data_IF_107619075163
#
_entry.id   IF_107619075163
#
_cell.length_a   1.000
_cell.length_b   1.000
_cell.length_c   1.000
_cell.angle_alpha   90.00
_cell.angle_beta   90.00
_cell.angle_gamma   90.00
#
_symmetry.space_group_name_H-M   'P 1'
#
loop_
_entity.id
_entity.type
_entity.pdbx_description
1 polymer ?
#
# COMPACT_ATOMS: atom_id res chain seq x y z
N UNK A 1 30.17 1.32 12.03
CA UNK A 1 30.09 2.39 11.79
C UNK A 1 28.61 3.09 11.86
N UNK A 2 28.85 3.80 12.57
CA UNK A 2 27.47 4.88 13.06
C UNK A 2 27.05 5.47 11.68
N UNK A 3 25.56 5.30 11.22
CA UNK A 3 24.57 6.10 10.38
C UNK A 3 24.88 6.89 11.06
N UNK A 4 24.93 8.14 9.44
CA UNK A 4 24.74 9.21 10.00
C UNK A 4 22.82 9.70 10.11
N UNK A 5 22.50 9.05 9.19
CA UNK A 5 20.92 9.12 9.08
C UNK A 5 19.89 8.66 10.44
N UNK A 6 20.55 7.90 11.43
CA UNK A 6 19.97 7.47 12.49
C UNK A 6 20.05 8.87 13.51
N UNK A 7 21.08 9.97 12.84
CA UNK A 7 20.71 11.31 13.77
C UNK A 7 20.64 12.35 13.28
N UNK A 8 19.57 12.86 14.40
CA UNK A 8 18.48 13.88 13.81
C UNK A 8 19.42 14.88 13.89
N UNK A 9 18.84 16.56 13.38
CA UNK A 9 19.36 17.43 13.11
C UNK A 9 20.42 18.24 14.92
N UNK A 10 19.94 17.93 16.00
CA UNK A 10 20.77 18.38 16.77
C UNK A 10 21.08 17.09 17.71
N UNK A 11 21.78 15.76 16.61
CA UNK A 11 22.83 15.24 17.54
C UNK A 11 21.61 14.09 18.38
N UNK A 12 20.10 14.59 18.00
CA UNK A 12 19.57 13.62 18.75
C UNK A 12 19.14 12.21 17.96
N UNK A 13 19.34 11.00 18.35
CA UNK A 13 18.62 9.84 17.19
C UNK A 13 17.26 9.87 16.56
N UNK A 14 17.72 9.76 15.55
CA UNK A 14 16.55 9.69 14.57
C UNK A 14 15.06 8.75 14.89
N UNK A 15 14.29 8.76 14.93
CA UNK A 15 13.11 7.92 15.30
C UNK A 15 13.20 6.85 13.58
N UNK A 16 12.95 5.60 13.89
CA UNK A 16 12.68 4.64 12.33
C UNK A 16 11.98 4.94 12.05
N UNK A 17 11.32 5.35 10.68
CA UNK A 17 10.83 5.74 10.18
C UNK A 17 9.56 4.39 9.97
N UNK A 18 9.80 3.22 10.37
CA UNK A 18 9.17 2.09 10.16
C UNK A 18 8.26 1.63 11.03
N UNK A 19 6.81 0.85 10.87
CA UNK A 19 6.78 0.19 12.62
C UNK A 19 5.79 -1.25 11.59
N UNK A 20 6.26 -2.72 12.05
CA UNK A 20 6.60 -3.62 11.87
C UNK A 20 5.13 -3.91 12.40
N UNK A 21 4.12 -4.28 11.83
CA UNK A 21 2.55 -4.94 12.19
C UNK A 21 2.88 -6.36 12.20
N UNK A 22 2.94 -6.93 13.72
CA UNK A 22 3.03 -8.47 13.82
C UNK A 22 1.79 -8.70 14.93
N UNK A 23 1.18 -9.79 14.57
CA UNK A 23 0.63 -10.31 13.61
C UNK A 23 0.30 -9.67 12.31
N UNK A 24 0.40 -9.32 10.54
CA UNK A 24 -0.32 -8.38 10.19
C UNK A 24 -1.48 -9.03 9.91
N UNK A 25 -1.94 -7.54 10.28
CA UNK A 25 -3.87 -7.13 9.84
C UNK A 25 -4.61 -7.36 8.35
N UNK A 26 -5.75 -7.95 8.71
CA UNK A 26 -5.96 -7.75 6.99
C UNK A 26 -6.93 -6.13 7.45
N UNK A 27 -7.00 -5.63 5.96
CA UNK A 27 -7.28 -4.36 5.81
C UNK A 27 -8.28 -4.29 4.58
N UNK A 28 -8.86 -3.52 4.48
CA UNK A 28 -9.48 -3.40 2.76
C UNK A 28 -8.84 -2.07 2.25
N UNK A 29 -8.14 -2.59 1.03
CA UNK A 29 -7.49 -1.71 -0.16
C UNK A 29 -8.97 -1.21 -1.23
N UNK A 30 -8.75 -0.44 -1.52
CA UNK A 30 -9.38 0.40 -2.20
C UNK A 30 -8.60 0.50 -3.77
N UNK A 31 -8.82 -0.61 -4.31
CA UNK A 31 -7.99 -0.29 -5.80
C UNK A 31 -8.56 0.98 -6.23
N UNK A 32 -9.62 1.27 -6.73
CA UNK A 32 -10.02 2.67 -7.36
C UNK A 32 -9.23 3.44 -7.30
N UNK A 33 -8.68 3.86 -5.94
CA UNK A 33 -7.79 4.76 -5.95
C UNK A 33 -6.52 4.61 -6.17
N UNK A 34 -5.89 3.68 -5.44
CA UNK A 34 -4.38 3.54 -6.36
C UNK A 34 -4.15 3.07 -7.79
N UNK A 35 -5.36 2.89 -8.40
CA UNK A 35 -5.25 2.87 -9.91
C UNK A 35 -6.03 3.32 -10.63
N UNK A 36 -6.08 4.96 -10.59
CA UNK A 36 -6.79 5.73 -11.29
C UNK A 36 -7.35 5.60 -13.01
N UNK A 37 -8.83 5.68 -13.31
CA UNK A 37 -8.51 5.16 -14.82
C UNK A 37 -7.84 6.85 -15.45
N UNK A 38 -7.43 7.03 -16.20
CA UNK A 38 -7.36 8.38 -17.25
C UNK A 38 -8.36 8.91 -17.80
N UNK A 39 -8.59 9.67 -17.07
CA UNK A 39 -9.54 11.10 -17.80
C UNK A 39 -9.88 10.81 -19.33
N UNK A 40 -11.09 11.06 -19.21
CA UNK A 40 -11.70 10.66 -20.76
C UNK A 40 -11.56 9.35 -21.60
N UNK A 41 -10.98 8.55 -20.94
CA UNK A 41 -10.53 7.13 -21.68
C UNK A 41 -11.89 6.28 -21.71
N UNK A 42 -12.49 5.86 -22.58
CA UNK A 42 -12.88 4.50 -22.56
C UNK A 42 -12.21 3.78 -23.35
N UNK A 43 -12.58 2.52 -22.60
CA UNK A 43 -12.09 1.08 -23.43
C UNK A 43 -12.95 0.03 -23.75
N UNK A 44 -12.79 -0.96 -24.50
CA UNK A 44 -13.42 -1.89 -24.76
C UNK A 44 -13.15 -2.99 -23.23
N UNK A 45 -14.61 -3.70 -23.07
CA UNK A 45 -14.48 -4.87 -21.90
C UNK A 45 -13.77 -5.69 -22.00
N UNK A 46 -13.04 -5.96 -21.30
CA UNK A 46 -12.24 -7.15 -21.78
C UNK A 46 -12.34 -8.07 -19.89
N UNK A 47 -12.85 -9.09 -20.08
CA UNK A 47 -13.44 -10.09 -18.69
C UNK A 47 -12.15 -10.94 -18.25
N UNK A 48 -10.90 -10.73 -19.01
CA UNK A 48 -9.63 -11.66 -18.41
C UNK A 48 -8.93 -10.59 -17.93
N UNK A 49 -9.07 -9.45 -17.83
CA UNK A 49 -8.37 -7.96 -17.25
C UNK A 49 -7.51 -8.01 -16.16
N UNK A 50 -6.70 -7.70 -15.54
CA UNK A 50 -6.82 -7.12 -13.98
C UNK A 50 -7.92 -6.38 -13.57
N UNK A 51 -8.56 -6.90 -12.63
CA UNK A 51 -9.67 -6.13 -12.07
C UNK A 51 -9.53 -5.24 -11.02
N UNK A 52 -9.28 -3.88 -11.26
CA UNK A 52 -8.35 -2.99 -10.58
C UNK A 52 -9.72 -1.72 -9.83
N UNK A 53 -10.67 -2.48 -10.04
CA UNK A 53 -11.54 -1.09 -9.95
C UNK A 53 -12.55 -1.76 -8.93
N UNK A 54 -12.08 -2.02 -7.72
CA UNK A 54 -12.97 -2.52 -6.52
C UNK A 54 -12.04 -2.58 -5.47
N UNK A 55 -12.46 -2.55 -4.47
CA UNK A 55 -12.13 -2.83 -2.95
C UNK A 55 -12.02 -4.23 -2.37
N UNK A 56 -10.66 -4.52 -2.69
CA UNK A 56 -9.73 -5.57 -2.30
C UNK A 56 -9.60 -5.67 -0.42
N UNK A 57 -9.39 -7.06 0.07
CA UNK A 57 -9.05 -7.61 1.17
C UNK A 57 -7.31 -7.50 1.15
N UNK A 58 -6.78 -7.42 1.96
CA UNK A 58 -4.78 -7.20 1.93
C UNK A 58 -4.48 -7.71 3.34
N UNK A 59 -3.37 -7.74 3.60
CA UNK A 59 -2.84 -7.93 4.79
C UNK A 59 -1.40 -6.47 4.59
N UNK A 60 -1.57 -5.56 6.11
CA UNK A 60 -0.90 -4.72 6.22
C UNK A 60 0.19 -5.29 7.32
N UNK A 61 1.53 -5.56 7.17
CA UNK A 61 2.84 -6.00 7.30
C UNK A 61 3.71 -4.69 7.86
N UNK A 62 3.02 -3.81 7.39
CA UNK A 62 4.57 -2.78 8.25
C UNK A 62 3.73 -0.90 7.82
N UNK A 63 4.04 -0.37 8.58
CA UNK A 63 3.37 1.42 8.74
C UNK A 63 5.24 1.58 8.39
N UNK A 64 4.95 2.87 7.51
CA UNK A 64 6.20 3.85 7.36
C UNK A 64 5.91 4.89 6.95
N UNK A 65 6.67 5.91 6.90
CA UNK A 65 6.51 7.58 7.05
C UNK A 65 7.58 7.56 6.07
N UNK A 66 6.68 8.36 4.94
CA UNK A 66 8.23 8.52 3.86
C UNK A 66 8.77 9.51 4.12
N UNK A 67 9.79 10.14 3.09
CA UNK A 67 10.32 11.24 3.04
C UNK A 67 9.86 12.80 3.32
N UNK A 68 8.73 12.80 3.05
CA UNK A 68 8.03 13.69 3.15
C UNK A 68 6.97 14.06 4.45
N UNK A 69 7.07 13.33 4.97
CA UNK A 69 6.31 12.64 6.53
C UNK A 69 5.03 12.07 6.44
N UNK A 70 4.56 11.70 4.91
CA UNK A 70 3.26 10.87 4.83
C UNK A 70 3.23 9.84 5.32
N UNK A 71 2.26 9.29 6.32
CA UNK A 71 2.10 7.87 6.06
C UNK A 71 1.51 6.83 5.06
N UNK A 72 2.46 5.65 5.25
CA UNK A 72 2.39 4.28 4.01
C UNK A 72 2.07 2.92 4.95
N UNK A 73 1.38 2.37 3.62
CA UNK A 73 0.97 0.90 4.71
C UNK A 73 2.14 -0.12 3.48
N UNK A 74 2.54 -0.96 4.00
CA UNK A 74 3.03 -2.39 3.32
C UNK A 74 2.10 -3.43 3.33
N UNK A 75 1.41 -3.20 2.29
CA UNK A 75 0.34 -4.40 1.54
C UNK A 75 0.24 -5.63 0.68
N UNK A 76 -0.30 -6.48 1.22
CA UNK A 76 -0.17 -7.52 0.26
C UNK A 76 -1.50 -8.44 -0.11
N UNK A 77 -2.08 -8.31 -1.37
CA UNK A 77 -3.07 -8.45 -1.83
C UNK A 77 -3.11 -8.71 -3.01
N UNK A 78 -4.38 -9.76 -3.82
CA UNK A 78 -4.14 -9.83 -4.65
C UNK A 78 -5.43 -9.36 -5.70
N UNK A 79 -4.78 -9.52 -7.16
CA UNK A 79 -5.04 -9.05 -8.29
C UNK A 79 -5.63 -9.95 -9.41
N UNK A 80 -7.06 -9.76 -9.50
CA UNK A 80 -7.59 -10.78 -10.08
C UNK A 80 -8.24 -10.57 -11.19
N UNK A 81 -7.97 -11.72 -12.53
CA UNK A 81 -8.07 -11.28 -14.01
C UNK A 81 -8.43 -12.49 -14.50
N UNK A 82 -9.53 -13.12 -14.66
CA UNK A 82 -10.56 -13.70 -15.26
C UNK A 82 -11.02 -14.59 -13.84
N UNK A 83 -10.41 -16.48 -14.44
CA UNK A 83 -10.02 -16.96 -13.13
C UNK A 83 -9.14 -16.88 -12.11
N UNK A 84 -8.24 -16.30 -12.41
CA UNK A 84 -6.78 -16.19 -11.70
C UNK A 84 -6.92 -15.19 -10.97
N UNK A 85 -5.23 -15.46 -10.38
CA UNK A 85 -5.06 -14.38 -9.17
C UNK A 85 -3.53 -14.26 -8.83
N UNK A 86 -3.38 -12.62 -9.09
CA UNK A 86 -1.74 -12.83 -8.38
C UNK A 86 -1.41 -11.78 -7.59
N UNK A 87 -0.78 -12.15 -6.56
CA UNK A 87 -0.86 -11.52 -5.22
C UNK A 87 0.46 -10.33 -5.51
N UNK A 88 0.23 -9.00 -5.18
CA UNK A 88 1.34 -8.04 -5.20
C UNK A 88 1.25 -7.28 -3.39
N UNK A 89 2.94 -7.07 -3.55
CA UNK A 89 3.12 -6.66 -2.90
C UNK A 89 4.20 -4.99 -2.63
N UNK A 90 3.17 -4.27 -2.07
CA UNK A 90 3.98 -2.56 -2.38
C UNK A 90 3.62 -1.67 -1.47
N UNK A 91 4.02 -0.51 -1.41
CA UNK A 91 3.63 0.24 -0.37
C UNK A 91 2.76 0.71 -1.06
N UNK A 92 1.62 1.63 -0.32
CA UNK A 92 0.15 2.46 -0.83
C UNK A 92 -0.07 3.72 0.52
N UNK A 93 -0.65 4.84 0.36
CA UNK A 93 -0.96 5.89 1.08
C UNK A 93 -1.54 5.15 1.97
N UNK A 94 -1.49 5.45 3.39
CA UNK A 94 -2.11 5.33 4.51
C UNK A 94 -3.55 5.20 4.09
N UNK A 95 -4.21 6.52 3.56
CA UNK A 95 -5.59 6.90 3.32
C UNK A 95 -6.38 6.01 2.68
N UNK A 96 -5.52 5.28 1.67
CA UNK A 96 -6.23 4.50 0.78
C UNK A 96 -6.96 3.01 1.69
N UNK A 97 -6.89 2.62 2.48
CA UNK A 97 -6.51 1.74 3.58
C UNK A 97 -7.89 1.85 4.60
N UNK A 98 -8.38 0.96 5.08
CA UNK A 98 -9.43 0.56 6.12
C UNK A 98 -9.30 -0.26 6.78
N UNK A 99 -9.37 -0.50 8.12
CA UNK A 99 -9.22 -1.65 8.63
C UNK A 99 -10.75 -2.72 8.65
N UNK A 100 -10.67 -3.58 8.24
CA UNK A 100 -11.89 -4.71 8.33
C UNK A 100 -12.44 -4.97 9.45
N UNK A 101 -13.75 -5.05 9.65
CA UNK A 101 -14.13 -5.32 10.83
C UNK A 101 -15.13 -4.11 11.78
#
# INVERSE_FOLDING_TARGET
MGDLASIGYNGQPVRSPFRVVRPPITVLVDLTVLFPREPHRSGRYQPNGPQLHKVVEGRLSCWGICEQGDWWGLVTYPIAYGSKRRTVTHWVPAWTLRRKG
#
